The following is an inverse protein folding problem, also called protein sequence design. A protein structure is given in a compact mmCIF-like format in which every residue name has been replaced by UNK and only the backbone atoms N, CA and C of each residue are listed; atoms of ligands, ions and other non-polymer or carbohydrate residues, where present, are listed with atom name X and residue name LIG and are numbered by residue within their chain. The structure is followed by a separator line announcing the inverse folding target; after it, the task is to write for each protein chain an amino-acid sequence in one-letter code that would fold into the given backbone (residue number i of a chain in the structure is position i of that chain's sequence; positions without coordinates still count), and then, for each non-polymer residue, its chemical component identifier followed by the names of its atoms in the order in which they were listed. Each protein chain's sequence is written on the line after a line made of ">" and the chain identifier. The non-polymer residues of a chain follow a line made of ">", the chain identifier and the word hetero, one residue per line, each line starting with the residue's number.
data_IF_615570552741
#
_entry.id   IF_615570552741
#
_cell.length_a   1.000
_cell.length_b   1.000
_cell.length_c   1.000
_cell.angle_alpha   90.00
_cell.angle_beta   90.00
_cell.angle_gamma   90.00
#
_symmetry.space_group_name_H-M   'P 1'
#
loop_
_entity.id
_entity.type
_entity.pdbx_description
1 polymer ?
#
# COMPACT_ATOMS: atom_id res chain seq x y z
N UNK A 1 11.55 -12.89 -7.22
CA UNK A 1 11.35 -12.68 -5.44
C UNK A 1 10.59 -11.66 -4.97
N UNK A 2 10.26 -11.57 -4.00
CA UNK A 2 9.37 -10.84 -3.11
C UNK A 2 9.94 -10.47 -2.25
N UNK A 3 9.56 -9.19 -1.97
CA UNK A 3 10.80 -8.28 -0.71
C UNK A 3 9.49 -8.36 0.22
N UNK A 4 9.73 -8.38 1.51
CA UNK A 4 8.91 -7.53 2.53
C UNK A 4 10.13 -6.15 3.37
N UNK A 5 10.06 -5.17 3.34
CA UNK A 5 10.98 -3.88 3.25
C UNK A 5 10.32 -3.79 5.15
N UNK A 6 11.69 -3.89 5.68
CA UNK A 6 11.13 -2.97 6.99
C UNK A 6 12.33 -2.13 7.59
N UNK A 7 11.88 -1.24 8.30
CA UNK A 7 13.38 -0.77 9.00
C UNK A 7 13.30 -0.37 10.83
N UNK A 8 14.52 -0.27 11.11
CA UNK A 8 15.15 -0.38 12.61
C UNK A 8 14.62 0.81 13.43
N UNK A 9 13.99 1.92 12.88
CA UNK A 9 13.72 3.10 13.46
C UNK A 9 11.43 3.25 13.36
N UNK A 10 11.11 2.31 13.18
CA UNK A 10 9.82 1.86 13.41
C UNK A 10 9.50 0.75 14.39
N UNK A 11 8.57 1.13 15.87
CA UNK A 11 8.20 -0.07 16.11
C UNK A 11 7.33 -0.68 15.54
N UNK A 12 6.40 -0.63 15.08
CA UNK A 12 5.40 -1.65 14.36
C UNK A 12 6.29 -2.39 13.22
N UNK A 13 6.91 -1.68 12.22
CA UNK A 13 8.01 -2.28 11.21
C UNK A 13 9.36 -3.82 12.54
N UNK A 14 9.40 -3.52 13.42
CA UNK A 14 10.44 -4.77 14.02
C UNK A 14 9.65 -5.59 14.38
N UNK A 15 8.22 -4.89 15.31
CA UNK A 15 7.35 -6.03 15.51
C UNK A 15 6.58 -6.73 14.56
N UNK A 16 6.10 -6.47 13.08
CA UNK A 16 5.54 -6.89 12.64
C UNK A 16 6.80 -8.06 12.20
N UNK A 17 8.28 -7.80 11.91
CA UNK A 17 9.15 -8.26 11.43
C UNK A 17 9.76 -9.85 12.61
N UNK A 18 9.67 -9.60 13.76
CA UNK A 18 9.79 -10.89 14.76
C UNK A 18 8.81 -11.37 14.52
N UNK A 19 7.41 -11.28 14.48
CA UNK A 19 6.03 -12.14 14.00
C UNK A 19 6.75 -13.14 12.78
N UNK A 20 7.31 -12.43 12.06
CA UNK A 20 7.41 -13.31 10.78
C UNK A 20 8.43 -14.06 10.65
N UNK A 21 9.93 -14.31 11.67
CA UNK A 21 10.85 -14.48 11.86
C UNK A 21 9.96 -15.70 12.68
N UNK A 22 9.69 -15.14 13.58
CA UNK A 22 8.83 -16.26 15.02
C UNK A 22 8.29 -17.90 14.19
N UNK A 23 7.40 -17.17 13.63
CA UNK A 23 6.01 -17.85 13.50
C UNK A 23 5.79 -18.68 11.82
N UNK A 24 6.42 -17.47 10.97
CA UNK A 24 6.73 -18.33 9.27
C UNK A 24 8.01 -19.01 8.65
N UNK A 25 8.62 -19.27 9.33
CA UNK A 25 10.03 -19.53 9.44
C UNK A 25 10.79 -19.30 7.93
N UNK A 26 10.82 -17.71 8.33
CA UNK A 26 11.81 -17.47 7.79
C UNK A 26 13.72 -17.66 8.65
N UNK A 27 14.43 -17.76 7.54
CA UNK A 27 15.94 -18.13 8.67
C UNK A 27 17.06 -17.00 7.88
N UNK A 28 17.70 -16.72 8.63
CA UNK A 28 19.04 -15.58 8.58
C UNK A 28 19.90 -16.35 7.10
N UNK A 29 20.43 -15.37 6.59
CA UNK A 29 20.97 -15.65 5.31
C UNK A 29 22.26 -15.28 5.88
N UNK A 30 23.35 -15.63 4.61
CA UNK A 30 24.90 -15.31 4.85
C UNK A 30 25.25 -13.71 3.97
N UNK A 31 24.24 -13.28 3.86
CA UNK A 31 23.55 -11.85 3.23
C UNK A 31 23.67 -10.71 3.80
N UNK A 32 23.74 -9.61 3.74
CA UNK A 32 23.50 -8.44 4.23
C UNK A 32 22.85 -7.11 3.20
N UNK A 33 21.60 -6.48 3.55
CA UNK A 33 21.26 -5.16 2.79
C UNK A 33 21.05 -4.07 3.86
N UNK A 34 21.42 -2.60 3.74
CA UNK A 34 21.72 -1.72 4.28
C UNK A 34 23.06 -1.66 5.18
N UNK A 35 23.66 -3.37 5.36
CA UNK A 35 24.40 -3.21 6.49
C UNK A 35 23.67 -4.65 7.64
N UNK A 36 22.47 -4.83 7.18
CA UNK A 36 21.36 -5.84 8.02
C UNK A 36 21.24 -7.37 7.63
N UNK A 37 21.34 -8.28 8.44
CA UNK A 37 20.94 -9.56 8.15
C UNK A 37 19.11 -9.76 7.20
N UNK A 38 20.11 -10.24 6.27
CA UNK A 38 18.69 -10.92 5.05
C UNK A 38 18.13 -12.12 5.89
N UNK A 39 16.77 -11.53 5.83
CA UNK A 39 16.30 -13.42 6.19
C UNK A 39 15.63 -13.40 4.84
N UNK A 40 15.48 -15.22 4.60
CA UNK A 40 14.78 -15.43 3.91
C UNK A 40 13.23 -17.13 3.97
N UNK A 41 12.68 -17.21 3.34
CA UNK A 41 11.67 -18.06 2.96
C UNK A 41 11.30 -18.18 1.82
N UNK A 42 11.61 -19.39 1.09
CA UNK A 42 11.25 -19.55 -0.42
C UNK A 42 11.95 -18.48 -0.91
N UNK A 43 11.01 -18.02 -2.02
CA UNK A 43 11.36 -16.55 -3.03
C UNK A 43 10.73 -15.52 -2.14
N UNK A 44 10.73 -15.55 -0.84
CA UNK A 44 10.76 -14.18 -0.20
C UNK A 44 11.57 -13.78 0.73
N UNK A 45 12.06 -12.29 0.48
CA UNK A 45 13.02 -12.10 1.92
C UNK A 45 12.30 -11.62 2.86
N UNK A 46 12.93 -10.66 3.57
CA UNK A 46 12.75 -9.16 4.67
C UNK A 46 14.37 -8.79 4.64
N UNK A 47 14.34 -7.53 4.12
CA UNK A 47 15.45 -6.71 3.95
C UNK A 47 14.83 -5.37 5.66
N UNK A 48 15.86 -5.02 5.89
CA UNK A 48 15.86 -4.09 6.86
C UNK A 48 16.89 -2.99 6.60
N UNK A 49 16.31 -1.51 6.38
CA UNK A 49 17.10 -0.55 6.21
C UNK A 49 17.09 0.51 7.90
N UNK A 50 17.55 1.30 7.87
CA UNK A 50 18.56 2.14 9.03
C UNK A 50 18.06 3.28 9.56
N UNK A 51 16.90 3.72 7.91
CA UNK A 51 16.29 5.48 8.18
C UNK A 51 14.69 4.85 7.99
N UNK A 52 13.79 6.00 7.89
CA UNK A 52 12.28 6.08 7.53
C UNK A 52 12.21 5.84 5.61
N UNK A 53 11.47 4.49 5.99
CA UNK A 53 11.27 3.74 4.42
C UNK A 53 10.77 5.08 3.48
N UNK A 54 10.10 5.81 4.08
CA UNK A 54 9.38 6.53 2.98
C UNK A 54 9.95 7.72 2.07
N UNK A 55 11.19 7.74 2.94
CA UNK A 55 11.88 8.44 2.12
C UNK A 55 13.39 7.78 0.66
N UNK A 56 12.65 6.67 0.85
CA UNK A 56 13.71 5.57 0.04
C UNK A 56 13.66 5.59 -1.04
N UNK A 57 13.55 6.42 -1.99
CA UNK A 57 13.25 6.68 -3.43
C UNK A 57 14.30 5.83 -4.49
N UNK A 58 14.00 4.89 -5.33
CA UNK A 58 14.87 4.25 -6.24
C UNK A 58 15.18 2.58 -5.15
N UNK A 59 14.85 2.14 -3.92
CA UNK A 59 14.85 1.28 -3.26
C UNK A 59 14.95 -0.06 -3.89
N UNK A 60 14.17 -0.42 -5.03
CA UNK A 60 14.32 -1.05 -5.74
C UNK A 60 16.11 -1.52 -7.05
N UNK A 61 16.39 -0.02 -7.24
CA UNK A 61 17.62 -0.25 -7.58
C UNK A 61 18.57 -0.62 -6.36
N UNK A 62 18.57 0.23 -5.47
CA UNK A 62 19.42 -0.12 -4.15
C UNK A 62 19.41 -2.04 -3.75
N UNK A 63 18.23 -2.23 -3.88
CA UNK A 63 17.98 -3.91 -3.89
C UNK A 63 18.84 -4.95 -4.72
N UNK A 64 18.62 -4.21 -6.23
CA UNK A 64 19.66 -4.71 -7.46
C UNK A 64 20.80 -4.54 -7.13
N UNK A 65 21.51 -3.49 -6.93
CA UNK A 65 22.78 -3.16 -6.55
C UNK A 65 23.30 -4.08 -5.47
N UNK A 66 22.68 -4.33 -4.34
CA UNK A 66 23.19 -4.90 -2.95
C UNK A 66 23.06 -6.59 -3.11
N UNK A 67 22.10 -7.09 -3.60
CA UNK A 67 21.30 -8.30 -3.85
C UNK A 67 21.79 -9.06 -4.79
N UNK A 68 22.07 -8.16 -6.44
CA UNK A 68 21.94 -8.89 -7.43
C UNK A 68 20.65 -9.36 -8.07
N UNK A 69 19.61 -8.91 -7.40
CA UNK A 69 17.75 -9.28 -7.78
C UNK A 69 17.00 -7.82 -8.48
N UNK A 70 16.08 -8.28 -9.03
CA UNK A 70 14.76 -7.20 -9.40
C UNK A 70 14.16 -7.41 -8.66
N UNK A 71 13.58 -7.23 -7.44
CA UNK A 71 12.14 -7.82 -6.82
C UNK A 71 11.06 -7.43 -7.38
N UNK A 72 10.25 -8.98 -7.59
CA UNK A 72 8.49 -8.25 -8.06
C UNK A 72 7.29 -7.93 -7.56
N UNK A 73 7.86 -7.60 -6.34
CA UNK A 73 7.09 -6.68 -5.62
C UNK A 73 7.63 -6.45 -4.41
N UNK A 74 7.53 -4.77 -3.84
CA UNK A 74 7.85 -4.73 -2.49
C UNK A 74 6.74 -4.28 -1.50
N UNK A 75 6.42 -5.42 -0.11
CA UNK A 75 5.47 -4.80 0.66
C UNK A 75 6.40 -4.13 2.33
N UNK A 76 5.92 -2.76 2.16
CA UNK A 76 6.18 -2.05 3.47
C UNK A 76 5.98 -2.86 4.69
N UNK A 77 5.88 -3.01 5.61
CA UNK A 77 5.32 -3.25 7.07
C UNK A 77 6.05 -1.88 7.79
N UNK A 78 4.72 -1.10 7.74
CA UNK A 78 5.06 0.29 8.79
C UNK A 78 4.31 0.39 9.46
N UNK A 79 4.37 1.98 10.07
CA UNK A 79 3.64 2.30 11.46
C UNK A 79 2.23 3.24 10.29
N UNK A 80 1.51 3.44 11.24
CA UNK A 80 0.68 4.49 10.61
C UNK A 80 0.89 6.14 11.69
N UNK A 81 0.84 6.91 11.77
CA UNK A 81 0.83 7.66 12.71
C UNK A 81 -0.38 8.82 12.43
N UNK A 82 -1.44 9.07 13.38
CA UNK A 82 -2.62 10.00 13.47
C UNK A 82 -2.61 10.59 14.82
N UNK A 83 -2.69 12.05 14.71
CA UNK A 83 -3.73 12.59 15.82
C UNK A 83 -4.57 12.60 16.52
N UNK A 84 -5.30 11.34 15.79
CA UNK A 84 -6.64 11.20 16.08
C UNK A 84 -6.84 9.79 16.82
N UNK A 85 -5.86 9.41 17.42
CA UNK A 85 -5.81 8.31 17.60
C UNK A 85 -6.54 7.21 17.79
N UNK A 86 -6.85 6.68 16.51
CA UNK A 86 -7.54 5.64 16.18
C UNK A 86 -7.15 4.06 15.95
N UNK A 87 -7.09 3.01 16.96
CA UNK A 87 -6.37 2.06 16.48
C UNK A 87 -6.94 1.56 14.99
N UNK A 88 -5.72 1.51 14.31
CA UNK A 88 -6.26 0.62 12.69
C UNK A 88 -5.26 -0.60 11.88
N UNK A 89 -6.13 -1.04 11.24
CA UNK A 89 -4.62 -1.81 10.45
C UNK A 89 -5.21 -1.31 8.85
N UNK A 90 -4.16 -0.93 8.28
CA UNK A 90 -4.53 -0.63 6.93
C UNK A 90 -3.49 -1.01 5.85
N UNK A 91 -3.87 -0.37 4.44
CA UNK A 91 -2.63 -0.58 3.40
C UNK A 91 -3.13 0.70 2.30
N UNK A 92 -1.87 0.80 1.41
CA UNK A 92 -2.25 1.84 0.45
C UNK A 92 -0.96 1.75 -0.65
N UNK A 93 -1.01 2.35 -1.14
CA UNK A 93 0.20 2.54 -2.38
C UNK A 93 0.57 4.11 -2.29
N UNK A 94 1.87 4.42 -2.09
CA UNK A 94 3.02 5.60 -2.26
C UNK A 94 2.71 6.18 -3.15
N UNK A 95 2.30 7.96 -3.08
CA UNK A 95 2.82 8.64 -4.14
C UNK A 95 1.74 10.10 -3.44
N UNK A 96 2.24 10.87 -4.46
CA UNK A 96 1.93 12.33 -3.75
C UNK A 96 1.21 12.95 -5.58
N UNK A 97 0.01 13.44 -4.80
CA UNK A 97 -0.84 13.87 -5.91
C UNK A 97 -0.89 15.49 -6.12
N UNK A 98 0.37 16.12 -5.62
CA UNK A 98 0.93 17.31 -5.37
C UNK A 98 2.02 17.66 -5.07
N UNK A 99 2.67 18.35 -3.96
CA UNK A 99 3.71 18.74 -3.30
C UNK A 99 4.20 17.40 -2.17
N UNK A 100 4.95 17.05 -2.54
CA UNK A 100 5.57 16.00 -1.96
C UNK A 100 6.14 16.72 0.00
N UNK A 101 5.63 16.10 0.65
CA UNK A 101 6.02 16.84 1.87
C UNK A 101 6.45 15.64 2.88
N UNK A 102 6.39 14.35 2.52
CA UNK A 102 6.57 13.08 3.23
C UNK A 102 7.61 12.31 2.82
N UNK A 103 8.84 12.13 1.72
CA UNK A 103 9.44 11.69 0.93
C UNK A 103 8.68 11.69 -0.70
N UNK A 104 9.37 10.77 -1.51
CA UNK A 104 8.92 11.44 -3.16
C UNK A 104 9.31 12.36 -3.56
N UNK A 105 8.63 12.06 -4.82
CA UNK A 105 8.93 13.74 -5.74
C UNK A 105 7.16 14.01 -5.71
N UNK A 106 7.11 15.50 -6.30
CA UNK A 106 6.07 16.12 -6.59
C UNK A 106 5.36 15.92 -8.06
N UNK A 107 3.81 15.48 -7.78
CA UNK A 107 3.18 14.79 -8.61
C UNK A 107 3.46 13.68 -8.83
N UNK A 108 4.38 12.43 -8.27
CA UNK A 108 4.98 11.40 -8.56
C UNK A 108 4.31 10.28 -7.74
N UNK A 109 4.21 8.87 -8.53
CA UNK A 109 3.16 7.99 -7.94
C UNK A 109 4.12 6.69 -8.00
N UNK A 110 4.16 6.08 -6.92
CA UNK A 110 4.57 4.42 -6.90
C UNK A 110 3.78 3.55 -7.90
N UNK A 111 4.66 2.24 -8.33
CA UNK A 111 3.68 1.34 -9.12
C UNK A 111 3.06 0.81 -8.30
N UNK A 112 1.64 0.97 -7.82
CA UNK A 112 0.66 -0.18 -7.39
C UNK A 112 0.33 -1.29 -7.30
N UNK A 113 -0.18 -2.04 -6.13
CA UNK A 113 -0.37 -3.48 -6.86
C UNK A 113 -1.76 -3.44 -6.45
N UNK A 114 -3.14 -3.57 -6.93
CA UNK A 114 -4.81 -3.79 -6.64
C UNK A 114 -4.91 -5.36 -5.91
N UNK A 115 -4.35 -6.22 -6.58
CA UNK A 115 -5.26 -7.25 -6.06
C UNK A 115 -4.25 -7.68 -4.82
N UNK A 116 -2.90 -7.26 -4.38
CA UNK A 116 -2.47 -7.35 -3.39
C UNK A 116 -2.82 -6.38 -2.13
N UNK A 117 -3.38 -5.69 -2.33
CA UNK A 117 -3.98 -4.38 -1.15
C UNK A 117 -5.48 -5.39 -0.56
N UNK A 118 -6.04 -5.27 -2.06
CA UNK A 118 -7.58 -6.02 -1.81
C UNK A 118 -6.98 -7.15 -0.88
N UNK A 119 -6.40 -7.91 -1.40
CA UNK A 119 -6.07 -9.24 -0.11
C UNK A 119 -5.51 -9.33 1.29
N UNK A 120 -4.94 -7.95 1.01
CA UNK A 120 -4.52 -7.74 2.48
C UNK A 120 -5.80 -7.03 3.08
N UNK A 121 -6.81 -6.16 2.78
CA UNK A 121 -8.21 -6.18 3.46
C UNK A 121 -8.80 -7.26 3.81
N UNK A 122 -8.85 -8.09 3.15
CA UNK A 122 -9.47 -9.34 2.99
C UNK A 122 -9.24 -10.12 4.29
N UNK A 123 -7.87 -10.29 4.31
CA UNK A 123 -7.31 -11.14 5.12
C UNK A 123 -7.32 -10.34 6.78
N UNK A 124 -6.63 -9.13 6.50
CA UNK A 124 -6.57 -8.32 7.51
C UNK A 124 -8.52 -8.71 8.36
N UNK A 125 -9.44 -7.84 7.63
CA UNK A 125 -10.42 -7.86 8.08
C UNK A 125 -11.44 -9.48 8.88
N UNK A 126 -10.48 -10.59 8.14
CA UNK A 126 -11.01 -12.27 8.59
C UNK A 126 -10.00 -12.46 9.72
N UNK A 127 -8.97 -11.88 10.26
CA UNK A 127 -8.03 -12.15 11.52
C UNK A 127 -8.44 -11.11 12.40
N UNK A 128 -9.16 -9.80 12.27
CA UNK A 128 -9.32 -8.68 13.21
C UNK A 128 -10.14 -9.28 14.37
N UNK A 129 -9.59 -9.79 15.36
CA UNK A 129 -10.06 -9.92 17.01
C UNK A 129 -9.67 -8.89 17.49
N UNK A 130 -9.00 -7.71 17.00
CA UNK A 130 -8.73 -6.65 17.57
C UNK A 130 -9.77 -5.54 17.48
N UNK A 131 -11.21 -6.15 16.95
CA UNK A 131 -11.95 -4.61 16.60
C UNK A 131 -11.23 -3.64 16.19
N UNK A 132 -10.68 -3.51 15.35
CA UNK A 132 -9.99 -2.70 14.96
C UNK A 132 -10.25 -2.11 13.63
N UNK A 133 -10.22 -0.65 13.13
CA UNK A 133 -10.56 -0.15 11.67
C UNK A 133 -9.53 -1.11 10.72
N UNK A 134 -10.09 -1.79 10.01
CA UNK A 134 -9.32 -2.33 8.78
C UNK A 134 -9.93 -1.33 7.60
N UNK A 135 -9.23 -0.37 6.74
CA UNK A 135 -9.43 0.51 5.74
C UNK A 135 -8.07 0.62 4.95
N UNK A 136 -8.24 1.19 3.92
CA UNK A 136 -7.54 1.47 2.63
C UNK A 136 -7.23 2.91 3.56
N UNK A 137 -5.74 3.09 2.98
CA UNK A 137 -5.81 4.96 3.00
C UNK A 137 -5.43 5.29 1.82
N UNK A 138 -5.79 6.48 1.35
CA UNK A 138 -5.52 7.47 0.61
C UNK A 138 -4.18 7.30 -0.18
N UNK A 139 -3.99 7.46 -1.59
CA UNK A 139 -2.23 7.76 -1.93
C UNK A 139 -2.02 9.13 -1.04
N UNK A 140 -0.63 8.61 -0.69
CA UNK A 140 -0.16 10.22 0.06
C UNK A 140 1.98 9.32 0.23
N UNK A 141 2.52 10.20 0.67
CA UNK A 141 3.65 10.45 0.80
C UNK A 141 4.42 9.53 -0.07
N UNK A 142 6.10 9.42 0.32
CA UNK A 142 6.86 8.72 -0.12
C UNK A 142 7.45 6.96 0.15
N UNK A 143 8.21 6.42 -0.80
CA UNK A 143 8.81 6.53 -1.70
C UNK A 143 8.01 6.73 -3.28
N UNK A 144 8.13 7.34 -3.94
CA UNK A 144 7.32 7.27 -5.67
C UNK A 144 8.45 6.65 -6.47
N UNK A 145 10.02 6.73 -6.63
CA UNK A 145 10.44 6.88 -7.17
C UNK A 145 10.50 5.63 -7.32
N UNK A 146 9.67 4.46 -7.27
CA UNK A 146 9.83 2.89 -7.91
C UNK A 146 9.48 2.26 -8.73
N UNK A 147 10.50 1.46 -9.46
CA UNK A 147 9.72 0.69 -10.85
C UNK A 147 9.42 -0.47 -10.75
N UNK A 148 9.13 -1.25 -9.41
CA UNK A 148 8.52 -1.93 -8.90
C UNK A 148 7.44 -2.00 -8.27
N UNK A 149 6.15 -3.41 -8.44
CA UNK A 149 4.71 -3.14 -7.48
C UNK A 149 5.22 -2.77 -6.19
N UNK A 150 4.25 -1.78 -5.57
CA UNK A 150 4.31 -2.15 -4.38
C UNK A 150 3.26 -1.63 -3.37
N UNK A 151 3.58 -2.05 -2.21
CA UNK A 151 2.08 -1.49 -1.24
C UNK A 151 2.47 -1.30 0.48
N UNK A 152 2.46 -0.51 0.79
CA UNK A 152 2.62 -0.46 2.63
C UNK A 152 1.02 -1.15 3.15
N UNK A 153 1.77 -1.60 4.18
CA UNK A 153 0.72 -2.71 5.31
C UNK A 153 1.08 -2.02 6.54
N UNK A 154 0.32 -1.82 7.60
CA UNK A 154 0.32 -0.72 8.52
C UNK A 154 -0.19 -0.78 9.66
N UNK A 155 0.22 -0.56 11.17
CA UNK A 155 -0.74 -0.77 12.36
C UNK A 155 -0.51 0.48 12.50
N UNK A 156 -1.99 1.44 13.00
CA UNK A 156 -2.38 2.54 12.73
C UNK A 156 -2.63 2.44 14.67
N UNK A 157 -2.52 3.97 15.38
CA UNK A 157 -2.42 4.75 14.84
C UNK A 157 -1.23 5.89 16.04
N UNK A 158 -0.57 5.08 16.93
CA UNK A 158 0.08 5.31 18.02
C UNK A 158 0.92 3.97 18.49
N UNK A 159 2.07 3.99 19.38
CA UNK A 159 3.18 3.17 20.12
C UNK A 159 2.18 2.25 20.67
N UNK A 160 0.93 2.68 21.45
CA UNK A 160 -0.12 1.45 21.61
C UNK A 160 -0.44 0.48 20.51
N UNK A 161 -0.79 0.90 20.14
CA UNK A 161 -0.79 -0.09 18.90
C UNK A 161 0.32 -0.35 18.20
N UNK A 162 0.99 -0.08 17.57
CA UNK A 162 2.46 -0.54 16.98
C UNK A 162 3.12 -2.04 17.81
N UNK A 163 3.18 -1.70 19.00
CA UNK A 163 3.71 -2.56 19.75
C UNK A 163 2.77 -3.37 19.90
N UNK A 164 1.64 -3.61 19.70
CA UNK A 164 0.61 -4.65 20.03
C UNK A 164 1.05 -6.15 19.52
N UNK A 165 1.29 -7.03 20.20
CA UNK A 165 1.66 -8.23 20.06
C UNK A 165 0.49 -8.55 18.65
N UNK A 166 -0.62 -8.36 19.10
CA UNK A 166 -1.60 -9.19 17.98
C UNK A 166 -1.28 -8.76 16.83
N UNK A 167 -1.30 -7.49 16.66
CA UNK A 167 -1.85 -6.56 15.63
C UNK A 167 -0.07 -6.89 14.70
N UNK A 168 1.02 -7.06 14.97
CA UNK A 168 2.31 -7.35 14.55
C UNK A 168 1.67 -8.92 13.61
N UNK A 169 1.17 -10.13 14.74
CA UNK A 169 0.40 -11.55 14.01
C UNK A 169 0.21 -11.41 13.27
N UNK A 170 -1.04 -10.62 13.19
CA UNK A 170 -2.14 -10.55 11.90
C UNK A 170 -1.79 -9.63 10.48
N UNK A 171 -0.58 -8.81 10.86
CA UNK A 171 -0.18 -8.26 9.40
C UNK A 171 1.66 -9.17 9.13
N UNK A 172 2.02 -10.17 10.33
CA UNK A 172 2.72 -10.96 9.65
C UNK A 172 1.94 -12.19 9.21
N UNK A 173 0.85 -12.20 9.47
CA UNK A 173 -0.22 -13.41 8.59
C UNK A 173 -0.72 -12.99 7.59
N UNK A 174 -0.85 -11.77 7.38
CA UNK A 174 -1.33 -11.40 6.00
C UNK A 174 -0.23 -10.91 4.89
N UNK A 175 0.84 -10.41 5.27
CA UNK A 175 1.75 -10.07 4.22
C UNK A 175 2.01 -11.56 3.75
N UNK A 176 2.38 -12.44 4.46
CA UNK A 176 2.53 -14.07 4.00
C UNK A 176 1.69 -14.15 2.95
N UNK A 177 0.60 -14.22 3.36
CA UNK A 177 -0.70 -15.28 2.77
C UNK A 177 -0.56 -13.85 1.19
N UNK A 178 -0.31 -12.65 1.71
CA UNK A 178 -0.74 -12.22 0.21
C UNK A 178 0.59 -11.96 -0.89
N UNK A 179 1.46 -12.54 -0.69
CA UNK A 179 2.41 -12.74 -1.40
C UNK A 179 2.72 -13.92 -1.53
N UNK A 180 1.96 -14.77 -1.00
CA UNK A 180 1.56 -16.52 -1.87
C UNK A 180 0.71 -16.18 -2.83
N UNK A 181 -0.62 -15.76 -2.79
CA UNK A 181 -1.37 -16.02 -3.51
C UNK A 181 -2.21 -14.33 -4.25
N UNK A 182 -1.51 -12.99 -4.26
CA UNK A 182 -1.68 -11.98 -5.04
C UNK A 182 -2.08 -12.43 -6.82
N UNK A 183 -1.16 -13.20 -7.06
CA UNK A 183 -0.79 -14.21 -8.54
C UNK A 183 -1.60 -14.24 -8.96
N UNK A 184 -2.29 -15.30 -8.28
CA UNK A 184 -3.48 -16.30 -8.32
C UNK A 184 -4.89 -15.58 -8.70
N UNK A 185 -5.38 -14.48 -8.11
CA UNK A 185 -6.60 -13.87 -7.68
C UNK A 185 -6.28 -12.87 -8.92
N UNK A 186 -7.38 -12.92 -9.30
CA UNK A 186 -7.59 -11.33 -10.59
C UNK A 186 -8.88 -10.83 -9.99
N UNK A 187 -9.06 -9.50 -10.23
CA UNK A 187 -10.21 -8.69 -9.72
C UNK A 187 -10.69 -7.46 -10.52
N UNK A 188 -11.81 -6.74 -10.82
CA UNK A 188 -11.45 -5.54 -11.42
C UNK A 188 -10.59 -4.40 -10.67
N UNK A 189 -10.08 -3.84 -11.25
CA UNK A 189 -9.42 -2.79 -10.91
C UNK A 189 -9.88 -1.92 -11.53
N UNK A 190 -9.89 -0.58 -10.01
CA UNK A 190 -10.48 0.59 -10.21
C UNK A 190 -9.42 2.21 -9.68
N UNK A 191 -9.38 3.35 -10.30
CA UNK A 191 -8.93 4.27 -9.61
C UNK A 191 -9.92 5.05 -9.07
N UNK A 192 -9.95 4.78 -7.53
CA UNK A 192 -11.09 5.68 -6.25
C UNK A 192 -10.63 6.96 -6.60
N UNK A 193 -11.49 7.66 -6.54
CA UNK A 193 -11.80 9.58 -6.79
C UNK A 193 -12.51 9.62 -5.34
N UNK A 194 -12.30 10.71 -4.27
CA UNK A 194 -13.04 11.19 -3.51
C UNK A 194 -13.38 10.15 -1.79
N UNK A 195 -13.75 11.20 -1.14
CA UNK A 195 -13.69 10.42 0.27
C UNK A 195 -12.87 11.30 1.33
N UNK A 196 -12.48 10.84 2.57
CA UNK A 196 -11.28 11.12 3.66
C UNK A 196 -9.90 10.14 3.38
N UNK A 197 -9.25 10.27 4.75
CA UNK A 197 -7.89 9.59 4.36
C UNK A 197 -7.97 8.51 4.42
N UNK A 198 -8.79 7.36 5.37
CA UNK A 198 -9.13 6.26 5.37
C UNK A 198 -10.49 5.82 4.33
N UNK A 199 -10.03 6.46 3.46
CA UNK A 199 -11.31 6.05 1.79
C UNK A 199 -12.14 5.54 2.21
N UNK A 200 -13.34 5.51 3.20
CA UNK A 200 -14.23 4.40 4.17
C UNK A 200 -15.23 4.06 3.38
N UNK A 201 -15.23 4.37 1.71
CA UNK A 201 -16.48 3.77 0.68
C UNK A 201 -15.88 2.90 -0.36
N UNK A 202 -14.36 3.46 -0.59
CA UNK A 202 -13.71 2.83 -1.23
C UNK A 202 -13.77 0.77 -0.43
N UNK A 203 -12.95 1.36 0.61
CA UNK A 203 -12.96 -0.14 1.67
C UNK A 203 -13.76 -0.53 1.81
N UNK A 204 -15.05 0.00 1.84
CA UNK A 204 -16.43 -0.96 1.79
C UNK A 204 -16.91 -1.54 0.73
N UNK A 205 -16.64 -1.23 -0.30
CA UNK A 205 -16.59 -1.87 -1.79
C UNK A 205 -15.71 -3.13 -1.72
N UNK A 206 -14.52 -2.88 -1.66
CA UNK A 206 -13.59 -3.27 -1.92
C UNK A 206 -13.82 -4.88 -0.71
N UNK A 207 -14.59 -4.81 0.55
CA UNK A 207 -14.54 -5.76 1.34
C UNK A 207 -15.91 -6.30 1.05
N UNK A 208 -16.73 -5.80 0.22
CA UNK A 208 -18.25 -6.45 0.02
C UNK A 208 -18.72 -6.38 -1.76
N UNK A 209 -17.47 -6.25 -2.11
CA UNK A 209 -17.37 -6.59 -4.02
C UNK A 209 -16.08 -6.72 -4.27
N UNK A 210 -15.94 -7.42 -5.69
CA UNK A 210 -14.75 -7.82 -6.13
C UNK A 210 -13.71 -6.73 -6.15
N UNK A 211 -14.15 -5.31 -6.21
CA UNK A 211 -13.58 -4.20 -6.97
C UNK A 211 -12.09 -4.28 -6.01
N UNK A 212 -11.12 -3.80 -6.76
CA UNK A 212 -9.67 -3.83 -6.09
C UNK A 212 -9.34 -2.44 -6.31
N UNK A 213 -8.96 -1.60 -5.58
CA UNK A 213 -8.44 -0.44 -5.94
C UNK A 213 -6.90 0.00 -5.62
N UNK A 214 -6.86 0.52 -7.06
CA UNK A 214 -5.05 1.16 -7.13
C UNK A 214 -5.02 2.45 -6.19
N UNK A 215 -4.26 3.46 -6.83
CA UNK A 215 -4.54 4.89 -6.35
C UNK A 215 -6.07 5.21 -5.94
N UNK A 216 -5.92 5.94 -4.71
CA UNK A 216 -7.14 6.64 -4.47
C UNK A 216 -6.95 7.72 -4.04
N UNK A 217 -7.11 9.03 -4.77
CA UNK A 217 -7.50 10.44 -4.47
C UNK A 217 -8.41 10.66 -3.41
N UNK A 218 -8.24 11.20 -2.71
CA UNK A 218 -9.14 11.56 -1.50
C UNK A 218 -9.59 13.51 -1.57
N UNK A 219 -10.61 13.55 -1.02
CA UNK A 219 -11.07 15.27 -1.25
C UNK A 219 -10.12 16.62 -1.21
N UNK A 220 -8.98 16.00 -0.16
CA UNK A 220 -8.12 17.13 0.25
C UNK A 220 -7.30 17.46 -1.51
N UNK A 221 -7.12 16.23 -1.51
CA UNK A 221 -6.00 16.76 -3.04
C UNK A 221 -7.01 17.55 -4.48
N UNK A 222 -8.37 17.48 -4.11
CA UNK A 222 -9.06 17.90 -5.25
C UNK A 222 -8.89 19.65 -5.46
N UNK A 223 -8.91 20.39 -6.49
CA UNK A 223 -8.93 19.96 -7.50
C UNK A 223 -8.16 18.96 -8.12
N UNK A 224 -8.51 17.62 -9.01
CA UNK A 224 -7.10 17.04 -9.67
C UNK A 224 -7.04 17.64 -11.07
N UNK A 225 -5.70 17.04 -11.71
CA UNK A 225 -5.51 17.63 -13.13
C UNK A 225 -5.98 16.01 -13.49
N UNK A 226 -6.55 16.37 -14.82
CA UNK A 226 -6.45 15.17 -15.63
C UNK A 226 -5.30 13.98 -16.03
N UNK A 227 -4.40 14.35 -16.02
CA UNK A 227 -2.76 13.84 -15.74
C UNK A 227 -2.46 13.13 -15.07
N UNK A 228 -2.77 13.54 -13.78
CA UNK A 228 -2.67 12.50 -12.60
C UNK A 228 -3.10 11.71 -12.53
N UNK A 229 -4.83 11.22 -13.17
CA UNK A 229 -5.44 10.45 -13.00
C UNK A 229 -5.26 9.23 -14.22
N UNK A 230 -4.73 9.62 -15.32
CA UNK A 230 -3.31 9.29 -16.43
C UNK A 230 -2.71 8.64 -15.76
N UNK A 231 -1.69 9.35 -15.06
CA UNK A 231 -0.57 9.13 -14.20
C UNK A 231 -0.57 7.66 -13.72
N UNK A 232 -1.99 7.86 -12.71
CA UNK A 232 -2.41 6.85 -11.59
C UNK A 232 -2.63 5.12 -12.23
N UNK A 233 -3.31 5.42 -13.51
CA UNK A 233 -3.69 4.30 -14.66
C UNK A 233 -2.77 3.70 -14.91
N UNK A 234 -1.43 4.53 -15.12
CA UNK A 234 -0.71 3.99 -15.92
C UNK A 234 0.44 3.20 -15.11
N UNK A 235 0.65 4.21 -13.45
CA UNK A 235 1.24 3.96 -12.39
C UNK A 235 0.64 2.28 -11.63
N UNK A 236 -0.18 1.50 -12.39
CA UNK A 236 -0.92 0.14 -11.68
C UNK A 236 0.01 -0.22 -12.72
N UNK A 237 0.01 -1.64 -11.69
CA UNK A 237 1.10 -3.24 -12.35
C UNK A 237 -0.37 -3.48 -13.10
N UNK A 238 -1.66 -3.50 -12.93
CA UNK A 238 -2.65 -4.62 -13.19
C UNK A 238 -3.37 -3.44 -14.20
N UNK A 239 -4.29 -4.22 -15.21
CA UNK A 239 -5.01 -3.21 -16.21
C UNK A 239 -6.66 -2.54 -15.73
N UNK A 240 -6.14 -1.45 -15.05
CA UNK A 240 -7.50 -0.49 -14.82
C UNK A 240 -8.51 -1.17 -15.90
N UNK A 241 -9.77 -1.18 -14.99
CA UNK A 241 -11.37 -1.51 -15.56
C UNK A 241 -11.98 0.15 -15.08
N UNK A 242 -12.06 0.60 -14.75
CA UNK A 242 -12.93 1.43 -13.92
C UNK A 242 -12.56 2.49 -13.01
N UNK A 243 -12.81 4.16 -13.39
CA UNK A 243 -12.84 4.65 -12.44
C UNK A 243 -14.14 4.69 -11.12
N UNK A 244 -13.55 4.94 -9.99
CA UNK A 244 -14.55 4.58 -9.38
C UNK A 244 -14.89 6.11 -8.13
N UNK A 245 -15.87 6.87 -8.29
CA UNK A 245 -16.04 7.96 -7.32
C UNK A 245 -17.20 8.12 -6.56
N UNK A 246 -16.47 8.04 -5.08
CA UNK A 246 -17.68 8.97 -3.67
C UNK A 246 -17.87 10.30 -4.44
N UNK A 247 -19.10 10.36 -4.91
CA UNK A 247 -19.96 11.22 -5.45
C UNK A 247 -19.97 12.57 -4.83
N UNK A 248 -21.08 11.95 -3.50
CA UNK A 248 -20.49 12.84 -2.25
C UNK A 248 -19.27 13.78 -1.40
N UNK A 249 -18.51 12.98 -1.48
CA UNK A 249 -17.04 12.92 -1.12
C UNK A 249 -15.82 13.86 -2.01
N UNK A 250 -16.52 14.17 -3.80
CA UNK A 250 -15.75 14.82 -3.89
C UNK A 250 -16.15 16.17 -4.73
N UNK A 251 -15.43 16.91 -4.77
CA UNK A 251 -15.77 18.16 -5.94
C UNK A 251 -16.04 18.46 -7.02
N UNK A 252 -17.13 19.08 -7.52
CA UNK A 252 -18.13 18.82 -8.75
C UNK A 252 -17.12 19.16 -10.14
N UNK A 253 -15.97 19.51 -9.35
CA UNK A 253 -15.01 19.66 -11.20
C UNK A 253 -14.16 18.47 -11.18
N UNK A 254 -13.96 17.75 -10.07
CA UNK A 254 -13.32 16.66 -10.55
C UNK A 254 -14.03 15.72 -10.81
N UNK A 255 -15.32 14.74 -10.20
CA UNK A 255 -16.17 14.85 -10.52
C UNK A 255 -16.52 14.18 -11.92
N UNK A 256 -17.24 15.48 -12.41
CA UNK A 256 -17.10 15.57 -13.90
C UNK A 256 -16.00 15.50 -14.68
N UNK A 257 -15.15 15.81 -14.67
CA UNK A 257 -13.72 15.33 -15.56
C UNK A 257 -13.56 13.71 -15.43
N UNK A 258 -13.51 12.85 -14.03
CA UNK A 258 -13.40 11.66 -13.84
C UNK A 258 -14.51 11.19 -14.67
N UNK A 259 -15.54 11.68 -14.99
CA UNK A 259 -16.44 10.54 -15.33
C UNK A 259 -16.27 10.96 -17.07
N UNK A 260 -16.08 12.18 -17.64
CA UNK A 260 -15.83 12.52 -19.10
C UNK A 260 -14.22 11.56 -19.27
N UNK A 261 -13.58 11.36 -18.03
CA UNK A 261 -11.59 10.42 -18.49
C UNK A 261 -12.38 9.01 -18.82
N UNK A 262 -13.69 8.75 -17.88
CA UNK A 262 -13.53 7.17 -18.51
C UNK A 262 -14.52 7.03 -19.56
N UNK A 263 -14.98 7.55 -19.89
CA UNK A 263 -15.84 7.58 -21.12
C UNK A 263 -14.87 7.78 -22.27
N UNK A 264 -14.09 8.59 -22.27
CA UNK A 264 -12.97 8.93 -23.02
C UNK A 264 -11.57 7.49 -23.27
N UNK A 265 -11.57 6.53 -22.24
CA UNK A 265 -10.40 5.82 -21.86
C UNK A 265 -11.42 4.32 -22.23
N UNK A 266 -12.83 4.46 -22.35
CA UNK A 266 -13.72 3.49 -22.26
C UNK A 266 -13.22 2.10 -21.06
N UNK A 267 -13.27 3.02 -19.71
CA UNK A 267 -12.87 2.42 -18.89
C UNK A 267 -14.83 2.38 -18.08
N UNK A 268 -15.15 1.71 -17.35
CA UNK A 268 -16.16 1.53 -16.35
C UNK A 268 -16.27 2.89 -15.42
N UNK A 269 -17.59 3.57 -15.14
CA UNK A 269 -17.62 4.77 -14.31
C UNK A 269 -18.55 4.12 -13.69
N UNK A 270 -18.07 3.99 -12.13
CA UNK A 270 -18.93 4.08 -11.34
C UNK A 270 -19.05 4.77 -10.25
N UNK A 271 -20.38 5.57 -9.70
CA UNK A 271 -20.92 6.21 -9.31
C UNK A 271 -21.24 6.03 -7.99
N UNK A 272 -20.74 6.27 -6.53
CA UNK A 272 -21.34 5.83 -5.36
C UNK A 272 -21.49 7.21 -4.46
#
# INVERSE_FOLDING_TARGET
>A
MKVIMTTKTDLASMNIMEKLVENFGFKETDRLFDGNPVYSKGDTLILTTNDEMIYYDNLDKAIEHQLGLVPEIIVFASRHSSKQKLPALTTHITGNWGNAMYGGKDESLAIAQPSAMKLALLKMNELNDLNWIICYEATHHGPSELNVPSLFIEIGSSEEEWVNDRAGDILAETITYVLDKYRETKFPVAIGIGGGHYAPKQTKRALETDLAFSHIAPKYVHPLKKELILKAIERTAEKVDAIYVDWKGSKGETRQMAKALAEELGLEFIRD
#
